data_IF_654750614671
#
_entry.id   IF_654750614671
#
_cell.length_a   1.000
_cell.length_b   1.000
_cell.length_c   1.000
_cell.angle_alpha   90.00
_cell.angle_beta   90.00
_cell.angle_gamma   90.00
#
_symmetry.space_group_name_H-M   'P 1'
#
loop_
_entity.id
_entity.type
_entity.pdbx_description
1 polymer ?
#
# COMPACT_ATOMS: atom_id res chain seq x y z
N UNK A 1 19.83 9.40 16.75
CA UNK A 1 20.29 8.58 17.03
C UNK A 1 19.32 7.07 16.46
N UNK A 2 20.17 6.60 15.66
CA UNK A 2 19.27 5.28 14.86
C UNK A 2 19.77 3.85 15.48
N UNK A 3 18.97 3.67 16.44
CA UNK A 3 18.86 2.04 17.27
C UNK A 3 19.43 0.66 15.21
N UNK A 4 20.76 0.77 15.92
CA UNK A 4 21.32 -0.59 14.98
C UNK A 4 20.32 -1.50 15.14
N UNK A 5 19.46 -2.34 14.14
CA UNK A 5 18.57 -3.31 15.03
C UNK A 5 19.51 -4.64 14.98
N UNK A 6 18.91 -5.43 16.49
CA UNK A 6 20.28 -6.45 16.12
C UNK A 6 20.41 -7.59 15.36
N UNK A 7 21.07 -7.87 14.92
CA UNK A 7 21.88 -8.87 13.89
C UNK A 7 20.56 -10.03 13.62
N UNK A 8 20.39 -10.71 14.70
CA UNK A 8 19.51 -11.91 15.01
C UNK A 8 17.88 -11.23 14.51
N UNK A 9 17.62 -10.00 15.09
CA UNK A 9 15.98 -9.43 15.07
C UNK A 9 16.15 -9.06 13.39
N UNK A 10 17.03 -8.79 12.69
CA UNK A 10 16.91 -8.43 10.92
C UNK A 10 16.94 -9.92 10.19
N UNK A 11 17.46 -11.04 10.71
CA UNK A 11 17.43 -12.21 10.35
C UNK A 11 16.11 -12.70 10.70
N UNK A 12 15.33 -12.65 11.59
CA UNK A 12 14.10 -13.04 11.88
C UNK A 12 13.37 -12.19 11.32
N UNK A 13 13.14 -10.52 10.91
CA UNK A 13 12.30 -10.34 9.87
C UNK A 13 12.16 -10.28 8.61
N UNK A 14 13.50 -10.62 8.07
CA UNK A 14 13.65 -11.39 6.80
C UNK A 14 13.41 -12.81 6.36
N UNK A 15 13.21 -13.95 7.52
CA UNK A 15 12.79 -15.08 7.70
C UNK A 15 11.25 -14.95 7.63
N UNK A 16 10.85 -14.34 8.31
CA UNK A 16 9.44 -14.04 8.42
C UNK A 16 8.21 -13.53 7.42
N UNK A 17 9.48 -12.37 6.52
CA UNK A 17 8.61 -11.81 5.45
C UNK A 17 8.69 -12.66 4.37
N UNK A 18 9.74 -13.73 4.34
CA UNK A 18 9.94 -14.41 2.89
C UNK A 18 8.35 -15.48 3.27
N UNK A 19 8.35 -16.38 4.31
CA UNK A 19 7.29 -16.94 4.96
C UNK A 19 5.96 -16.60 4.69
N UNK A 20 5.87 -15.23 5.20
CA UNK A 20 4.35 -14.49 5.09
C UNK A 20 4.26 -14.03 3.36
N UNK A 21 5.05 -13.84 2.47
CA UNK A 21 4.86 -13.80 1.70
C UNK A 21 4.64 -15.34 0.75
N UNK A 22 5.65 -16.20 1.15
CA UNK A 22 5.22 -17.26 0.51
C UNK A 22 3.39 -18.51 1.01
N UNK A 23 3.68 -17.60 2.17
CA UNK A 23 2.04 -18.09 2.96
C UNK A 23 0.69 -17.67 2.09
N UNK A 24 1.33 -15.77 2.18
CA UNK A 24 0.09 -15.68 0.77
C UNK A 24 -0.22 -15.35 -0.58
N UNK A 25 1.08 -16.20 -0.96
CA UNK A 25 0.64 -16.57 -2.72
C UNK A 25 -0.32 -18.27 -2.60
N UNK A 26 0.85 -19.00 -1.04
CA UNK A 26 -0.17 -20.32 -1.65
C UNK A 26 -1.56 -19.93 -1.39
N UNK A 27 -2.07 -19.24 0.15
CA UNK A 27 -3.09 -19.71 0.14
C UNK A 27 -4.16 -18.81 -0.76
N UNK A 28 -3.48 -17.47 -1.43
CA UNK A 28 -4.18 -16.61 -1.98
C UNK A 28 -4.30 -16.62 -3.69
N UNK A 29 -3.22 -17.21 -4.19
CA UNK A 29 -2.99 -17.29 -5.66
C UNK A 29 -2.47 -15.84 -5.94
N UNK A 30 -2.37 -15.19 -5.31
CA UNK A 30 -2.24 -13.65 -5.68
C UNK A 30 -1.33 -13.11 -6.90
N UNK A 31 -1.61 -12.95 -7.56
CA UNK A 31 -1.04 -12.45 -9.48
C UNK A 31 -0.83 -10.83 -9.44
N UNK A 32 0.20 -10.55 -9.62
CA UNK A 32 0.52 -8.94 -9.91
C UNK A 32 -0.01 -9.36 -11.98
N UNK A 33 -0.75 -8.35 -12.36
CA UNK A 33 -0.95 -7.64 -13.08
C UNK A 33 -0.47 -6.01 -13.34
N UNK A 34 0.45 -6.15 -14.67
CA UNK A 34 1.20 -4.77 -15.00
C UNK A 34 0.30 -4.24 -16.27
N UNK A 35 -0.63 -3.12 -16.34
CA UNK A 35 -1.26 -2.75 -17.18
C UNK A 35 -0.49 -1.35 -17.50
N UNK A 36 0.16 -1.00 -18.51
CA UNK A 36 0.65 0.41 -18.89
C UNK A 36 2.05 0.72 -18.09
N UNK A 37 2.67 0.20 -17.46
CA UNK A 37 3.58 -0.14 -16.76
C UNK A 37 4.39 -1.58 -16.35
N UNK A 38 6.00 -1.34 -16.07
CA UNK A 38 6.58 -2.35 -16.06
C UNK A 38 7.28 -2.74 -15.06
N UNK A 39 7.66 -3.65 -14.00
CA UNK A 39 8.07 -4.04 -12.65
C UNK A 39 9.77 -3.53 -12.59
N UNK A 40 10.09 -2.55 -12.99
CA UNK A 40 11.01 -2.00 -13.66
C UNK A 40 11.81 -1.37 -11.98
N UNK A 41 12.73 -1.41 -11.25
CA UNK A 41 13.32 -0.71 -10.53
C UNK A 41 13.64 1.02 -10.56
N UNK A 42 12.08 1.35 -9.94
CA UNK A 42 12.04 3.14 -10.22
C UNK A 42 11.19 3.49 -8.65
N UNK A 43 11.55 4.30 -8.42
CA UNK A 43 11.01 4.91 -7.29
C UNK A 43 9.47 5.14 -7.54
N UNK A 44 8.70 4.58 -6.75
CA UNK A 44 7.42 4.75 -6.87
C UNK A 44 6.17 5.32 -5.61
N UNK A 45 5.21 5.52 -5.60
CA UNK A 45 4.17 5.49 -4.59
C UNK A 45 3.17 4.93 -5.41
N UNK A 46 3.11 3.42 -4.87
CA UNK A 46 1.65 2.61 -5.17
C UNK A 46 0.49 3.21 -4.12
N UNK A 47 -0.54 4.21 -4.93
CA UNK A 47 -1.56 4.34 -3.93
C UNK A 47 -2.58 3.45 -4.97
N UNK A 48 -3.49 2.66 -3.29
CA UNK A 48 -4.49 1.76 -3.87
C UNK A 48 -5.72 1.76 -2.86
N UNK A 49 -6.86 1.07 -3.63
CA UNK A 49 -7.87 1.19 -2.87
C UNK A 49 -7.97 -0.05 -1.73
N UNK A 50 -8.76 0.29 -0.67
CA UNK A 50 -8.65 0.38 0.76
C UNK A 50 -9.75 -0.54 1.23
N UNK A 51 -10.31 -1.90 1.28
CA UNK A 51 -11.77 -2.75 1.56
C UNK A 51 -11.14 -3.65 2.28
N UNK A 52 -10.18 -4.55 2.59
CA UNK A 52 -9.53 -5.38 3.68
C UNK A 52 -7.82 -5.05 4.37
N UNK A 53 -7.66 -5.81 5.38
CA UNK A 53 -6.84 -5.60 6.46
C UNK A 53 -5.49 -6.23 5.67
N UNK A 54 -5.84 -6.96 4.72
CA UNK A 54 -4.99 -8.28 3.55
C UNK A 54 -4.76 -7.27 2.48
N UNK A 55 -5.01 -5.85 2.17
CA UNK A 55 -4.80 -5.02 0.78
C UNK A 55 -3.08 -4.54 0.57
N UNK A 56 -2.70 -4.49 2.03
CA UNK A 56 -1.18 -3.96 2.13
C UNK A 56 -0.65 -5.23 1.81
N UNK A 57 -0.39 -6.24 2.73
CA UNK A 57 0.29 -7.43 2.41
C UNK A 57 0.18 -8.22 1.19
N UNK A 58 -0.75 -7.69 0.55
CA UNK A 58 -0.76 -8.73 -1.11
C UNK A 58 -0.21 -7.83 -1.73
N UNK A 59 0.41 -6.31 -2.09
CA UNK A 59 0.76 -5.42 -2.82
C UNK A 59 1.90 -5.80 -2.51
N UNK A 60 2.29 -5.79 -1.23
CA UNK A 60 3.72 -6.12 -1.00
C UNK A 60 4.45 -7.13 -1.56
N UNK A 61 3.31 -8.54 -1.16
CA UNK A 61 3.85 -9.93 -1.57
C UNK A 61 3.71 -9.88 -2.84
N UNK A 62 2.88 -9.61 -3.94
CA UNK A 62 3.57 -9.54 -5.43
C UNK A 62 4.31 -8.97 -6.06
N UNK A 63 5.09 -7.77 -5.79
CA UNK A 63 6.04 -6.92 -5.55
C UNK A 63 7.07 -7.83 -5.70
N UNK A 64 8.12 -7.90 -7.20
CA UNK A 64 9.54 -8.81 -7.20
C UNK A 64 10.51 -7.97 -5.94
N UNK A 65 11.41 -9.24 -5.21
CA UNK A 65 12.09 -9.23 -4.53
C UNK A 65 12.57 -7.88 -3.91
N UNK A 66 13.19 -7.04 -5.48
CA UNK A 66 14.17 -6.08 -5.50
C UNK A 66 13.57 -5.17 -4.91
N UNK A 67 12.26 -5.03 -5.94
CA UNK A 67 11.13 -3.58 -5.49
C UNK A 67 10.93 -3.38 -4.39
N UNK A 68 10.15 -4.40 -4.11
CA UNK A 68 9.98 -5.20 -2.71
C UNK A 68 10.59 -4.59 -1.48
N UNK A 69 11.82 -4.70 -1.71
CA UNK A 69 13.00 -4.28 -0.73
C UNK A 69 13.10 -3.15 -0.10
N UNK A 70 13.02 -2.33 -1.34
CA UNK A 70 12.86 -1.04 -1.50
C UNK A 70 11.25 -0.41 -0.93
N UNK A 71 10.57 -1.12 -0.63
CA UNK A 71 8.78 -0.45 -0.92
C UNK A 71 8.55 -0.59 0.75
N UNK A 72 8.11 0.72 0.81
CA UNK A 72 7.61 1.00 2.81
C UNK A 72 6.08 1.29 2.83
N UNK A 73 5.43 0.50 3.03
CA UNK A 73 3.69 0.50 3.52
C UNK A 73 3.60 2.13 4.25
N UNK A 74 3.01 2.92 4.05
CA UNK A 74 2.54 3.77 5.09
C UNK A 74 1.14 3.44 5.76
N UNK A 75 1.69 3.32 7.57
CA UNK A 75 0.18 2.64 7.89
C UNK A 75 0.32 3.29 9.61
N UNK A 76 -0.57 3.60 10.15
CA UNK A 76 -0.80 3.77 10.96
C UNK A 76 -0.33 3.12 12.73
N UNK A 77 0.21 4.20 13.27
CA UNK A 77 1.19 3.96 14.15
C UNK A 77 0.43 3.34 15.77
N UNK A 78 -0.83 3.67 15.72
CA UNK A 78 -1.78 3.07 16.86
C UNK A 78 -2.13 1.58 16.68
N UNK A 79 -2.18 1.17 15.31
CA UNK A 79 -2.65 0.37 15.03
C UNK A 79 -1.12 -0.96 15.78
N UNK A 80 -0.26 -0.90 14.36
CA UNK A 80 0.73 -1.38 14.79
C UNK A 80 1.58 -1.35 15.72
N UNK A 81 1.92 -0.17 16.75
CA UNK A 81 2.28 -0.29 18.03
C UNK A 81 1.80 -0.98 18.77
N UNK A 82 0.15 -1.19 18.79
CA UNK A 82 -0.71 -1.91 19.92
C UNK A 82 -0.34 -2.98 20.89
N UNK A 83 0.73 -4.21 19.95
CA UNK A 83 1.32 -5.04 20.87
C UNK A 83 2.72 -5.54 20.29
N UNK A 84 3.57 -6.29 21.08
CA UNK A 84 4.97 -6.66 20.69
C UNK A 84 4.41 -7.68 19.13
N UNK A 85 3.58 -8.29 18.90
CA UNK A 85 3.64 -8.85 17.97
C UNK A 85 3.84 -8.08 15.99
N UNK A 86 2.98 -7.14 16.45
CA UNK A 86 2.05 -5.98 15.59
C UNK A 86 3.56 -5.08 15.20
N UNK A 87 4.18 -4.83 16.40
CA UNK A 87 5.16 -3.69 16.40
C UNK A 87 6.67 -4.56 15.58
N UNK A 88 6.44 -5.90 15.72
CA UNK A 88 7.66 -6.58 14.87
C UNK A 88 7.09 -6.84 13.56
N UNK A 89 6.13 -6.94 13.20
CA UNK A 89 5.97 -7.67 11.71
C UNK A 89 5.99 -5.87 10.93
N UNK A 90 5.01 -4.74 11.53
CA UNK A 90 4.94 -4.31 10.91
C UNK A 90 6.02 -2.93 10.42
N UNK A 91 6.73 -2.90 11.69
CA UNK A 91 8.14 -2.10 11.57
C UNK A 91 9.04 -2.79 10.69
N UNK A 92 9.11 -4.39 11.23
CA UNK A 92 10.78 -4.81 11.17
C UNK A 92 10.56 -5.89 9.89
N UNK A 93 9.22 -6.23 9.69
CA UNK A 93 9.15 -7.34 8.44
C UNK A 93 8.48 -6.04 7.47
N UNK A 94 7.92 -5.51 7.15
CA UNK A 94 7.39 -5.01 6.79
C UNK A 94 8.02 -2.92 5.99
N UNK A 95 9.10 -2.71 7.20
CA UNK A 95 9.32 -1.86 7.15
C UNK A 95 8.78 -0.80 6.85
N UNK A 96 7.19 -0.64 7.58
CA UNK A 96 6.23 0.59 7.63
C UNK A 96 6.82 1.74 7.94
N UNK A 97 6.39 2.50 6.86
CA UNK A 97 6.01 4.70 8.13
C UNK A 97 5.49 4.46 8.86
N UNK A 98 5.04 4.91 10.12
CA UNK A 98 4.70 4.80 10.89
C UNK A 98 3.46 6.35 10.72
N UNK A 99 2.58 6.51 10.85
CA UNK A 99 2.15 8.25 10.95
C UNK A 99 1.29 7.49 12.19
N UNK A 100 1.07 8.86 13.10
CA UNK A 100 0.33 8.95 14.22
C UNK A 100 -0.86 9.60 13.60
N UNK A 101 -2.10 9.34 13.49
CA UNK A 101 -3.08 9.77 13.21
C UNK A 101 -4.33 10.70 14.17
N UNK A 102 -3.31 10.59 15.37
CA UNK A 102 -4.27 11.16 16.66
C UNK A 102 -4.33 12.67 16.60
N UNK A 103 -5.24 13.26 16.80
CA UNK A 103 -4.80 15.02 16.52
C UNK A 103 -4.34 15.80 18.00
N UNK A 104 -4.34 15.12 19.20
CA UNK A 104 -3.70 15.43 20.36
C UNK A 104 -1.81 15.23 20.20
N UNK A 105 -1.63 14.31 19.55
CA UNK A 105 -0.34 14.30 19.06
C UNK A 105 0.57 14.52 17.66
N UNK A 106 -0.07 15.70 17.37
CA UNK A 106 0.14 16.68 16.04
C UNK A 106 1.00 17.81 16.79
N UNK A 107 2.28 17.35 17.31
CA UNK A 107 3.36 17.96 17.43
C UNK A 107 4.13 18.77 15.86
N UNK A 108 4.37 17.21 15.22
CA UNK A 108 4.94 17.13 14.02
C UNK A 108 4.24 16.68 12.71
N UNK A 109 4.26 17.54 11.99
CA UNK A 109 3.66 17.36 10.53
C UNK A 109 4.10 16.27 10.14
N UNK A 110 2.49 15.60 10.31
CA UNK A 110 2.24 14.45 9.56
C UNK A 110 2.63 13.47 8.16
N UNK A 111 2.73 14.11 7.53
CA UNK A 111 3.68 14.08 6.18
C UNK A 111 5.16 14.20 6.52
N UNK A 112 5.55 14.34 7.37
CA UNK A 112 7.44 14.52 7.69
C UNK A 112 7.54 12.97 7.45
N UNK A 113 7.82 12.03 8.00
CA UNK A 113 8.14 10.87 8.15
C UNK A 113 7.67 10.29 6.59
N UNK A 114 6.51 10.60 6.05
CA UNK A 114 6.64 10.26 4.35
C UNK A 114 7.54 10.92 3.72
N UNK A 115 8.02 12.23 3.45
CA UNK A 115 8.90 12.94 3.17
C UNK A 115 10.61 12.42 3.26
N UNK A 116 10.29 12.37 4.61
CA UNK A 116 12.01 11.37 4.75
C UNK A 116 12.22 10.64 4.39
N UNK A 117 11.14 9.25 4.18
CA UNK A 117 10.92 7.80 3.58
C UNK A 117 11.21 7.69 2.27
N UNK A 118 10.36 9.20 1.56
CA UNK A 118 11.03 9.37 -0.07
C UNK A 118 12.12 10.38 -0.18
N UNK A 119 12.38 10.69 0.58
CA UNK A 119 14.05 11.89 0.59
C UNK A 119 15.15 10.45 0.39
N UNK A 120 15.06 9.36 1.27
CA UNK A 120 15.56 8.43 1.26
C UNK A 120 15.67 7.42 0.04
N UNK A 121 14.73 7.44 -1.00
CA UNK A 121 14.53 6.72 -2.10
C UNK A 121 13.48 5.51 -2.08
N UNK A 122 13.18 5.58 -0.99
CA UNK A 122 12.09 4.59 -0.56
C UNK A 122 11.08 4.67 -1.70
N UNK A 123 10.07 3.56 -2.26
CA UNK A 123 8.96 3.19 -2.74
C UNK A 123 8.23 3.70 -1.54
N UNK A 124 7.11 3.19 -1.73
CA UNK A 124 5.94 3.58 -1.10
C UNK A 124 4.46 2.34 -1.43
N UNK A 125 3.42 2.25 -0.44
CA UNK A 125 2.18 2.19 -0.52
C UNK A 125 1.65 2.48 0.37
N UNK A 126 0.33 3.54 -0.34
CA UNK A 126 -0.52 4.34 0.34
C UNK A 126 -1.84 3.88 0.02
N UNK A 127 -3.08 4.48 1.02
CA UNK A 127 -4.20 4.17 0.57
C UNK A 127 -4.77 5.87 0.78
N UNK A 128 -4.85 5.87 -0.07
CA UNK A 128 -4.89 7.53 -0.33
C UNK A 128 -6.68 7.96 1.13
N UNK A 129 -7.85 6.82 0.17
CA UNK A 129 -9.06 7.53 1.23
C UNK A 129 -8.80 7.20 3.02
N UNK A 130 -7.59 7.28 3.34
CA UNK A 130 -7.00 7.22 4.60
C UNK A 130 -7.69 6.54 6.07
N UNK A 131 -8.99 5.76 5.27
CA UNK A 131 -9.43 4.72 6.18
C UNK A 131 -10.14 3.38 5.60
N UNK A 132 -10.20 2.12 5.84
CA UNK A 132 -11.05 1.47 5.12
C UNK A 132 -12.13 1.85 4.30
N UNK A 133 -12.51 1.06 3.18
CA UNK A 133 -13.86 1.21 2.66
C UNK A 133 -14.84 0.62 3.13
N UNK A 134 -16.29 0.70 3.67
CA UNK A 134 -17.26 -0.25 4.50
C UNK A 134 -18.14 -0.07 3.94
N UNK A 135 -18.61 0.99 2.88
CA UNK A 135 -19.44 1.80 1.76
C UNK A 135 -19.26 0.28 1.06
N UNK A 136 -20.61 0.48 0.06
CA UNK A 136 -21.06 0.03 -1.28
C UNK A 136 -20.56 1.08 -2.75
N UNK A 137 -19.96 2.16 -2.40
CA UNK A 137 -19.30 2.74 -3.28
C UNK A 137 -17.88 2.46 -3.52
N UNK A 138 -17.24 2.16 -4.62
CA UNK A 138 -16.05 1.74 -5.52
C UNK A 138 -14.53 2.42 -4.46
N UNK A 139 -14.73 3.48 -3.93
CA UNK A 139 -13.96 4.20 -3.55
C UNK A 139 -14.46 5.49 -2.66
N UNK A 140 -13.58 5.66 -1.61
CA UNK A 140 -13.87 6.75 -0.66
C UNK A 140 -12.89 7.56 -1.39
N UNK A 141 -13.86 9.06 -0.85
CA UNK A 141 -12.68 10.50 -1.31
C UNK A 141 -11.23 10.46 -1.13
N UNK A 142 -10.30 10.90 -1.81
CA UNK A 142 -8.94 10.65 -1.49
C UNK A 142 -8.61 12.21 -0.70
N UNK A 143 -7.55 11.72 0.37
CA UNK A 143 -7.34 12.36 1.31
C UNK A 143 -6.10 13.41 0.22
N UNK A 144 -5.85 14.97 0.80
CA UNK A 144 -4.67 15.39 -0.16
C UNK A 144 -3.15 15.28 -0.08
N UNK A 145 -2.86 13.82 1.20
CA UNK A 145 -1.47 13.66 0.80
C UNK A 145 -1.05 12.86 -0.47
N UNK A 146 -1.86 11.95 -1.10
CA UNK A 146 -1.53 11.77 -2.60
C UNK A 146 -0.86 12.71 -3.45
N UNK A 147 -1.46 13.97 -3.12
CA UNK A 147 -1.62 15.49 -4.12
C UNK A 147 -0.04 15.65 -4.11
N UNK A 148 0.29 16.43 -2.35
CA UNK A 148 1.16 16.82 -1.38
C UNK A 148 2.53 15.75 -2.00
N UNK A 149 2.64 14.51 -2.14
CA UNK A 149 3.89 13.67 -2.30
C UNK A 149 3.95 13.96 -3.99
N UNK A 150 2.94 13.98 -4.85
CA UNK A 150 3.39 14.48 -6.06
C UNK A 150 3.78 15.85 -6.10
N UNK A 151 3.54 16.60 -5.71
CA UNK A 151 3.87 17.94 -5.69
C UNK A 151 5.46 18.03 -4.91
N UNK A 152 5.67 17.55 -3.69
CA UNK A 152 7.31 17.77 -3.35
C UNK A 152 8.11 16.50 -3.94
N UNK A 153 7.58 15.98 -5.12
CA UNK A 153 8.73 14.86 -5.37
C UNK A 153 7.99 14.66 -7.19
N UNK A 154 8.30 15.25 -7.69
CA UNK A 154 7.56 15.30 -8.87
C UNK A 154 8.18 14.27 -10.07
N UNK A 155 9.54 13.44 -9.40
CA UNK A 155 9.98 12.40 -10.36
C UNK A 155 9.66 11.32 -9.73
N UNK A 156 9.09 11.36 -8.92
CA UNK A 156 8.66 9.55 -8.20
C UNK A 156 7.20 9.50 -8.94
N UNK A 157 6.92 8.32 -9.60
CA UNK A 157 5.76 7.71 -10.43
C UNK A 157 4.80 7.20 -9.62
N UNK A 158 3.50 7.89 -9.40
CA UNK A 158 2.31 7.72 -8.73
C UNK A 158 1.66 6.77 -9.25
N UNK A 159 2.09 5.22 -8.70
CA UNK A 159 1.05 4.01 -9.42
C UNK A 159 -0.28 4.01 -9.36
N UNK A 160 -1.43 4.03 -9.83
CA UNK A 160 -2.39 3.40 -9.36
C UNK A 160 -2.58 1.79 -9.17
N UNK A 161 -2.93 1.32 -8.00
CA UNK A 161 -2.96 -0.25 -7.84
C UNK A 161 -4.54 -0.53 -7.50
N UNK A 162 -4.69 -1.49 -7.84
CA UNK A 162 -5.94 -1.96 -7.82
C UNK A 162 -5.96 -3.17 -6.81
N UNK A 163 -6.62 -3.76 -5.80
CA UNK A 163 -6.65 -5.24 -4.94
C UNK A 163 -7.83 -5.13 -5.31
N UNK A 164 -8.07 -6.64 -6.03
CA UNK A 164 -9.48 -7.08 -6.67
C UNK A 164 -9.76 -8.12 -5.63
N UNK A 165 -10.73 -8.00 -5.17
CA UNK A 165 -11.05 -8.66 -3.82
C UNK A 165 -12.02 -10.00 -3.78
N UNK A 166 -11.35 -10.33 -2.46
CA UNK A 166 -11.52 -11.98 -1.91
C UNK A 166 -12.82 -11.83 -1.24
N UNK A 167 -13.85 -10.88 -1.04
CA UNK A 167 -15.18 -11.17 -0.34
C UNK A 167 -16.30 -11.27 -1.40
N UNK A 168 -16.43 -11.97 -2.39
CA UNK A 168 -17.15 -12.65 -3.22
C UNK A 168 -16.72 -14.34 -3.18
N UNK A 169 -15.88 -15.08 -2.45
CA UNK A 169 -15.41 -16.12 -2.52
C UNK A 169 -16.14 -16.79 -1.51
N UNK A 170 -17.27 -16.69 -0.24
CA UNK A 170 -17.54 -17.11 0.14
C UNK A 170 -19.10 -17.13 0.30
N UNK A 171 -19.98 -18.10 -0.58
CA UNK A 171 -21.18 -17.61 -0.16
C UNK A 171 -21.81 -18.33 1.10
N UNK A 172 -22.55 -17.97 1.75
CA UNK A 172 -23.18 -18.47 2.64
C UNK A 172 -23.32 -19.85 2.77
N UNK A 173 -22.87 -21.09 3.21
CA UNK A 173 -23.11 -21.94 3.94
C UNK A 173 -22.13 -23.21 2.88
N UNK A 174 -21.03 -22.38 2.07
CA UNK A 174 -19.89 -23.45 1.73
C UNK A 174 -18.59 -23.48 2.56
N UNK A 175 -18.00 -24.35 3.04
CA UNK A 175 -17.22 -24.85 3.29
C UNK A 175 -16.19 -25.74 3.07
N UNK A 176 -15.90 -25.80 1.68
CA UNK A 176 -14.61 -25.53 0.92
C UNK A 176 -13.94 -24.47 0.73
N UNK A 177 -12.48 -23.96 0.97
CA UNK A 177 -12.06 -23.11 0.75
C UNK A 177 -11.39 -23.42 -1.07
N UNK A 178 -12.43 -22.33 -2.00
CA UNK A 178 -12.07 -22.20 -2.92
C UNK A 178 -10.24 -21.36 -3.38
N UNK A 179 -9.79 -21.62 -3.87
CA UNK A 179 -8.55 -20.86 -3.62
C UNK A 179 -8.80 -19.48 -4.37
N UNK A 180 -8.83 -18.77 -3.24
CA UNK A 180 -8.97 -17.17 -3.37
C UNK A 180 -7.88 -16.35 -4.51
N UNK A 181 -8.46 -16.34 -5.83
CA UNK A 181 -7.62 -15.66 -6.72
C UNK A 181 -7.86 -14.18 -6.13
N UNK A 182 -6.41 -14.12 -5.77
CA UNK A 182 -6.62 -11.94 -5.88
C UNK A 182 -5.72 -11.41 -7.30
N UNK A 183 -6.03 -10.67 -7.27
CA UNK A 183 -5.38 -10.10 -8.34
C UNK A 183 -5.17 -8.36 -8.24
N UNK A 184 -3.84 -7.97 -8.05
CA UNK A 184 -3.41 -6.52 -7.47
C UNK A 184 -2.87 -6.53 -9.30
N UNK A 185 -3.62 -5.15 -9.66
CA UNK A 185 -3.35 -4.76 -10.86
C UNK A 185 -2.95 -3.27 -10.41
N UNK A 186 -1.64 -2.94 -11.58
CA UNK A 186 -0.81 -1.99 -11.62
C UNK A 186 -1.25 -0.95 -12.44
N UNK A 187 -1.36 0.41 -12.68
CA UNK A 187 -1.87 0.78 -14.05
C UNK A 187 -0.67 2.14 -14.35
N UNK A 188 -0.75 3.04 -15.15
CA UNK A 188 -0.14 3.63 -15.79
C UNK A 188 0.46 4.63 -15.14
N UNK A 189 1.78 5.26 -14.73
CA UNK A 189 1.98 6.03 -13.63
C UNK A 189 1.58 7.71 -14.16
N UNK A 190 0.80 8.29 -12.96
CA UNK A 190 0.77 9.77 -12.91
C UNK A 190 1.38 10.75 -12.21
N UNK A 191 1.87 11.55 -12.85
CA UNK A 191 2.39 12.63 -12.25
C UNK A 191 1.20 13.92 -11.57
N UNK A 192 1.61 14.98 -11.13
CA UNK A 192 0.59 15.94 -10.79
C UNK A 192 0.93 17.18 -11.99
N UNK A 193 0.61 17.88 -12.98
CA UNK A 193 0.63 18.95 -13.57
C UNK A 193 1.55 19.76 -12.84
N UNK A 194 2.29 20.92 -13.44
CA UNK A 194 2.78 22.26 -13.22
C UNK A 194 2.07 23.17 -12.31
N UNK A 195 0.55 22.94 -12.99
CA UNK A 195 -0.64 24.08 -12.55
C UNK A 195 -1.81 22.97 -11.73
N UNK A 196 -1.90 22.09 -11.82
CA UNK A 196 -2.88 21.35 -11.83
C UNK A 196 -3.64 20.90 -10.35
N UNK A 197 -4.92 22.02 -10.98
CA UNK A 197 -5.56 21.67 -8.79
C UNK A 197 -5.80 20.62 -7.96
N UNK A 198 -5.51 20.88 -7.25
CA UNK A 198 -5.65 19.45 -6.36
C UNK A 198 -6.90 18.71 -6.07
N UNK A 199 -7.81 19.47 -6.49
CA UNK A 199 -9.48 18.48 -6.56
C UNK A 199 -9.17 18.20 -7.67
N UNK A 200 -8.88 18.93 -9.32
CA UNK A 200 -8.61 17.74 -9.95
C UNK A 200 -7.98 16.94 -10.69
N UNK A 201 -6.72 16.84 -9.67
CA UNK A 201 -5.46 15.91 -9.79
C UNK A 201 -6.25 14.66 -9.15
N UNK A 202 -6.80 14.72 -8.02
CA UNK A 202 -7.13 13.75 -6.95
C UNK A 202 -8.42 13.00 -7.35
N UNK A 203 -9.10 13.90 -8.53
CA UNK A 203 -10.33 13.21 -9.17
C UNK A 203 -10.04 12.28 -9.93
N UNK A 204 -8.66 12.49 -10.87
CA UNK A 204 -8.24 12.13 -12.11
C UNK A 204 -7.39 10.49 -11.81
N UNK A 205 -6.67 10.69 -10.49
CA UNK A 205 -6.24 9.28 -9.90
C UNK A 205 -7.11 8.87 -9.26
N UNK A 206 -8.33 8.90 -8.82
CA UNK A 206 -9.47 8.27 -8.57
C UNK A 206 -10.06 7.23 -9.63
N UNK A 207 -10.20 8.28 -10.82
CA UNK A 207 -11.07 7.99 -11.84
C UNK A 207 -9.82 7.01 -12.54
N UNK A 208 -8.81 6.82 -12.99
CA UNK A 208 -7.35 6.08 -12.84
C UNK A 208 -7.18 4.84 -12.33
N UNK A 209 -7.78 4.81 -10.90
CA UNK A 209 -7.49 3.44 -9.97
C UNK A 209 -8.66 2.75 -10.24
N UNK A 210 -10.02 3.23 -10.41
CA UNK A 210 -11.30 2.63 -10.75
C UNK A 210 -10.99 2.04 -12.11
N UNK A 211 -10.31 2.71 -12.88
CA UNK A 211 -10.25 2.20 -14.43
C UNK A 211 -9.65 0.59 -14.62
N UNK A 212 -9.16 0.39 -13.19
CA UNK A 212 -8.51 -0.73 -13.02
C UNK A 212 -9.02 -2.15 -12.35
N UNK A 213 -10.10 -1.56 -12.04
CA UNK A 213 -11.37 -2.51 -10.83
C UNK A 213 -11.71 -3.59 -12.45
N UNK A 214 -12.11 -4.28 -11.71
CA UNK A 214 -12.46 -5.72 -12.81
C UNK A 214 -14.17 -5.24 -12.52
N UNK A 215 -14.77 -5.59 -13.75
CA UNK A 215 -16.57 -5.27 -13.57
C UNK A 215 -17.11 -5.46 -12.36
N UNK A 216 -16.66 -6.89 -12.15
CA UNK A 216 -17.09 -7.21 -10.93
C UNK A 216 -17.00 -6.36 -9.43
N UNK A 217 -16.29 -5.66 -9.31
CA UNK A 217 -15.81 -5.10 -8.33
C UNK A 217 -16.55 -3.50 -8.56
N UNK A 218 -17.42 -3.15 -9.38
CA UNK A 218 -17.82 -2.04 -9.77
C UNK A 218 -19.43 -2.12 -9.28
#
# INVERSE_FOLDING_TARGET
MTRKTPLYRWIAARLTGHLLAFTARFITAVRAEWRGIEPVDKQRVYFANHISNADMPMIWTVLPHHMRAKTRPVAAADYWLKNKLRAFVGPEVFNCVLVDRRPEARTDDPMAAIRDALDEGSSLIIFPEGNRNMTDDPLLPFRAGLYNMGQSHPHVDLVPTWVANLTTIMPKGEVIPLPLICTVTFGAPLHVGEDEDKDVFLKRAADALVALAPERDL
#
